data_IF_239883981348
#
_entry.id   IF_239883981348
#
_cell.length_a   1.000
_cell.length_b   1.000
_cell.length_c   1.000
_cell.angle_alpha   90.00
_cell.angle_beta   90.00
_cell.angle_gamma   90.00
#
_symmetry.space_group_name_H-M   'P 1'
#
loop_
_entity.id
_entity.type
_entity.pdbx_description
1 polymer ?
#
# COMPACT_ATOMS: atom_id res chain seq x y z
N UNK A 1 -17.74 -6.45 -14.47
CA UNK A 1 -18.60 -5.79 -13.41
C UNK A 1 -18.05 -5.89 -12.11
N UNK A 2 -18.30 -4.68 -11.23
CA UNK A 2 -17.63 -4.52 -9.93
C UNK A 2 -18.77 -5.61 -9.23
N UNK A 3 -17.90 -6.53 -9.38
CA UNK A 3 -19.34 -7.79 -7.47
C UNK A 3 -18.81 -6.36 -6.30
N UNK A 4 -19.53 -6.73 -5.76
CA UNK A 4 -19.57 -5.98 -4.17
C UNK A 4 -18.32 -6.62 -3.12
N UNK A 5 -17.47 -5.90 -3.52
CA UNK A 5 -16.22 -6.28 -2.31
C UNK A 5 -16.11 -5.16 -0.86
N UNK A 6 -15.47 -5.96 0.08
CA UNK A 6 -15.83 -5.24 1.18
C UNK A 6 -14.67 -3.68 1.57
N UNK A 7 -13.58 -4.54 0.44
CA UNK A 7 -12.07 -3.40 0.61
C UNK A 7 -12.43 -2.60 -0.50
N UNK A 8 -11.79 -1.29 -0.45
CA UNK A 8 -11.82 -0.76 -1.63
C UNK A 8 -10.64 -0.42 -2.57
N UNK A 9 -10.86 -0.23 -3.95
CA UNK A 9 -9.38 -0.57 -4.96
C UNK A 9 -8.32 -0.35 -4.15
N UNK A 10 -8.76 0.99 -3.77
CA UNK A 10 -7.54 1.11 -2.85
C UNK A 10 -6.46 0.98 -1.67
N UNK A 11 -7.45 -0.02 -0.59
CA UNK A 11 -6.97 -0.79 0.27
C UNK A 11 -6.07 -2.29 -0.79
N UNK A 12 -7.07 -2.92 -1.71
CA UNK A 12 -6.04 -3.88 -2.17
C UNK A 12 -5.15 -3.49 -2.93
N UNK A 13 -5.02 -1.99 -4.08
CA UNK A 13 -3.86 -1.83 -4.51
C UNK A 13 -2.42 -1.63 -3.14
N UNK A 14 -3.15 -0.84 -2.19
CA UNK A 14 -2.57 -0.55 -0.68
C UNK A 14 -1.15 -1.92 -0.42
N UNK A 15 -2.46 -2.91 -0.06
CA UNK A 15 -1.55 -4.19 0.36
C UNK A 15 -0.80 -4.98 -0.93
N UNK A 16 -1.46 -5.00 -2.04
CA UNK A 16 -0.38 -5.54 -3.03
C UNK A 16 0.91 -4.82 -3.47
N UNK A 17 1.36 -3.53 -2.92
CA UNK A 17 2.27 -2.88 -2.75
C UNK A 17 3.40 -3.17 -1.78
N UNK A 18 2.27 -3.29 -0.47
CA UNK A 18 2.94 -3.80 0.85
C UNK A 18 3.37 -4.99 0.84
N UNK A 19 2.92 -5.89 0.40
CA UNK A 19 3.13 -7.39 0.19
C UNK A 19 4.49 -8.16 -0.58
N UNK A 20 4.54 -7.04 -2.15
CA UNK A 20 5.40 -7.14 -3.46
C UNK A 20 6.11 -5.82 -3.65
N UNK A 21 6.63 -4.93 -3.07
CA UNK A 21 7.55 -3.48 -2.90
C UNK A 21 8.03 -3.27 -4.39
N UNK A 22 8.54 -4.16 -5.27
CA UNK A 22 8.52 -4.47 -6.51
C UNK A 22 7.50 -4.64 -7.58
N UNK A 23 6.57 -4.66 -7.24
CA UNK A 23 5.35 -5.17 -8.30
C UNK A 23 4.99 -4.62 -9.51
N UNK A 24 4.85 -4.75 -10.10
CA UNK A 24 4.71 -4.14 -11.33
C UNK A 24 2.93 -3.20 -11.12
N UNK A 25 2.71 -2.39 -12.09
CA UNK A 25 1.32 -1.55 -12.15
C UNK A 25 0.05 -2.51 -12.88
N UNK A 26 1.02 -3.77 -13.86
CA UNK A 26 0.14 -4.71 -14.31
C UNK A 26 -0.32 -5.60 -13.21
N UNK A 27 0.64 -5.99 -12.92
CA UNK A 27 0.86 -7.44 -12.17
C UNK A 27 0.00 -6.91 -10.89
N UNK A 28 -0.31 -5.33 -10.06
CA UNK A 28 -1.26 -4.89 -9.53
C UNK A 28 -2.89 -5.25 -10.09
N UNK A 29 -2.97 -4.50 -11.27
CA UNK A 29 -3.99 -4.62 -11.87
C UNK A 29 -4.94 -5.89 -12.34
N UNK A 30 -4.19 -7.08 -12.56
CA UNK A 30 -4.56 -8.39 -12.79
C UNK A 30 -4.56 -8.51 -11.42
N UNK A 31 -4.11 -8.61 -10.00
CA UNK A 31 -4.51 -8.95 -8.83
C UNK A 31 -5.65 -8.75 -8.30
N UNK A 32 -5.98 -7.23 -8.62
CA UNK A 32 -7.13 -6.12 -8.19
C UNK A 32 -8.40 -6.42 -9.05
N UNK A 33 -8.32 -6.75 -10.09
CA UNK A 33 -9.21 -6.80 -11.06
C UNK A 33 -9.38 -5.69 -11.60
N UNK A 34 -8.66 -4.40 -11.75
CA UNK A 34 -9.00 -3.65 -12.59
C UNK A 34 -8.06 -3.18 -13.99
N UNK A 35 -8.55 -2.10 -14.54
CA UNK A 35 -7.29 -1.82 -15.46
C UNK A 35 -5.87 -1.18 -15.29
N UNK A 36 -4.84 -1.22 -15.88
CA UNK A 36 -3.32 -0.70 -15.39
C UNK A 36 -3.33 0.99 -15.00
N UNK A 37 -4.26 1.50 -15.95
CA UNK A 37 -4.69 2.78 -15.83
C UNK A 37 -5.63 3.46 -14.37
N UNK A 38 -6.65 1.96 -13.87
CA UNK A 38 -6.88 2.40 -12.69
C UNK A 38 -5.63 2.59 -12.12
N UNK A 39 -5.09 1.16 -11.91
CA UNK A 39 -3.98 1.12 -10.82
C UNK A 39 -3.12 2.26 -10.52
N UNK A 40 -2.49 2.54 -11.51
CA UNK A 40 -1.45 3.90 -11.81
C UNK A 40 -2.19 4.95 -11.33
N UNK A 41 -3.18 5.31 -11.20
CA UNK A 41 -3.80 6.62 -10.71
C UNK A 41 -3.60 6.56 -9.21
N UNK A 42 -4.59 5.08 -8.81
CA UNK A 42 -4.67 5.01 -7.55
C UNK A 42 -3.05 4.86 -6.59
N UNK A 43 -1.94 4.45 -6.95
CA UNK A 43 -0.67 4.68 -7.37
C UNK A 43 -0.60 6.10 -6.78
N UNK A 44 -0.49 6.53 -7.78
CA UNK A 44 -0.45 8.61 -8.09
C UNK A 44 -1.19 8.83 -6.47
N UNK A 45 -2.34 8.58 -6.50
CA UNK A 45 -3.82 9.35 -5.18
C UNK A 45 -3.05 8.79 -3.90
N UNK A 46 -2.28 7.57 -3.80
CA UNK A 46 -1.62 7.12 -2.53
C UNK A 46 -0.37 7.71 -2.47
N UNK A 47 0.23 8.26 -3.54
CA UNK A 47 2.00 8.92 -3.17
C UNK A 47 1.84 10.05 -2.57
N UNK A 48 0.56 11.24 -3.30
CA UNK A 48 -0.04 12.78 -2.96
C UNK A 48 -0.50 12.49 -1.85
N UNK A 49 -0.85 11.24 -1.00
CA UNK A 49 -1.94 11.45 0.28
C UNK A 49 -0.62 10.72 1.40
N UNK A 50 0.44 10.28 0.88
CA UNK A 50 1.85 10.19 1.70
C UNK A 50 1.98 8.39 2.33
N UNK A 51 0.70 7.86 1.89
CA UNK A 51 0.71 6.79 2.03
C UNK A 51 1.98 5.43 1.38
N UNK A 52 2.14 6.22 0.63
CA UNK A 52 3.58 5.28 -0.22
C UNK A 52 4.73 5.98 -0.74
N UNK A 53 6.06 5.84 -0.64
CA UNK A 53 6.88 6.37 -1.69
C UNK A 53 7.87 5.21 -2.75
N UNK A 54 7.78 6.38 -4.00
CA UNK A 54 8.25 5.46 -5.03
C UNK A 54 9.67 5.75 -5.22
N UNK A 55 10.46 4.61 -4.90
CA UNK A 55 12.01 5.25 -5.17
C UNK A 55 12.72 3.99 -6.84
N UNK A 56 13.86 4.83 -7.71
CA UNK A 56 14.10 4.09 -8.93
C UNK A 56 14.77 2.80 -8.39
N UNK A 57 14.89 1.75 -8.97
CA UNK A 57 15.73 0.67 -8.25
C UNK A 57 15.93 0.09 -9.90
N UNK A 58 17.22 0.99 -10.36
CA UNK A 58 17.11 0.03 -12.07
C UNK A 58 16.16 0.58 -12.85
N UNK A 59 15.51 -0.44 -13.35
CA UNK A 59 14.78 -0.65 -14.47
C UNK A 59 13.13 -0.36 -13.97
N UNK A 60 13.12 -1.17 -12.46
CA UNK A 60 12.00 -1.00 -11.66
C UNK A 60 11.42 -0.19 -10.46
N UNK A 61 10.50 0.12 -10.42
CA UNK A 61 10.21 1.29 -9.06
C UNK A 61 9.78 0.50 -7.82
N UNK A 62 10.77 0.75 -6.89
CA UNK A 62 10.35 0.17 -5.66
C UNK A 62 9.51 0.60 -4.86
N UNK A 63 8.25 0.13 -4.03
CA UNK A 63 7.51 1.11 -3.34
C UNK A 63 7.72 1.03 -1.97
N UNK A 64 7.48 1.91 -1.00
CA UNK A 64 7.66 2.00 0.88
C UNK A 64 6.20 2.15 1.59
N UNK A 65 5.59 1.46 2.11
CA UNK A 65 4.70 1.39 2.46
C UNK A 65 4.38 2.97 3.75
N UNK A 66 4.11 3.90 4.33
CA UNK A 66 4.41 4.39 5.51
C UNK A 66 3.16 3.84 6.69
N UNK A 67 3.77 3.01 7.18
CA UNK A 67 2.53 2.31 7.95
C UNK A 67 2.44 2.71 9.19
N UNK A 68 2.98 4.09 9.79
CA UNK A 68 2.57 5.08 10.60
C UNK A 68 1.53 5.70 10.59
N UNK A 69 1.28 6.19 8.92
CA UNK A 69 0.34 7.11 8.72
C UNK A 69 -1.25 6.68 9.19
N UNK A 70 -1.73 7.64 9.42
CA UNK A 70 -3.53 7.44 10.00
C UNK A 70 -4.41 7.41 8.94
N UNK A 71 -5.29 6.48 9.44
CA UNK A 71 -6.26 6.19 8.14
C UNK A 71 -7.29 7.75 7.96
N UNK A 72 -7.43 7.78 6.84
CA UNK A 72 -8.11 9.20 6.45
C UNK A 72 -9.61 8.86 6.37
N UNK A 73 -10.46 9.11 7.27
CA UNK A 73 -11.95 9.26 7.18
C UNK A 73 -12.55 9.10 8.85
N UNK A 74 -13.46 9.90 8.81
CA UNK A 74 -13.86 10.49 10.35
C UNK A 74 -15.21 9.48 10.90
N UNK A 75 -14.45 8.24 11.16
CA UNK A 75 -14.88 7.32 12.01
C UNK A 75 -13.95 6.09 12.57
N UNK A 76 -13.09 6.11 11.77
CA UNK A 76 -11.64 5.19 12.58
C UNK A 76 -11.05 6.40 12.88
N UNK A 77 -10.91 6.73 14.11
CA UNK A 77 -9.80 7.76 14.81
C UNK A 77 -8.78 6.61 14.90
N UNK A 78 -7.40 7.46 14.60
CA UNK A 78 -6.14 6.85 15.52
C UNK A 78 -5.93 5.58 15.07
N UNK A 79 -6.09 5.33 13.69
CA UNK A 79 -5.53 3.60 13.21
C UNK A 79 -4.45 4.03 12.65
N UNK A 80 -3.33 3.56 12.52
CA UNK A 80 -2.15 3.69 11.66
C UNK A 80 -2.76 2.29 10.50
N UNK A 81 -1.95 2.89 8.80
CA UNK A 81 -2.36 1.90 8.03
C UNK A 81 -1.58 1.19 8.39
N UNK A 82 -0.61 0.59 9.15
CA UNK A 82 0.03 -0.60 9.32
C UNK A 82 -0.78 -1.42 10.43
N UNK A 83 -1.93 -0.79 11.12
CA UNK A 83 -2.21 -1.90 11.93
C UNK A 83 -3.71 -2.39 11.12
N UNK A 84 -3.95 -1.49 10.33
CA UNK A 84 -5.03 -2.08 9.09
C UNK A 84 -4.53 -3.13 8.20
N UNK A 85 -3.60 -3.17 7.99
CA UNK A 85 -2.51 -4.18 6.60
C UNK A 85 -2.08 -5.59 7.74
N UNK A 86 -1.97 -5.28 8.60
CA UNK A 86 -1.59 -6.30 9.64
C UNK A 86 -2.86 -7.07 9.99
N UNK A 87 -4.27 -6.43 10.31
CA UNK A 87 -5.67 -7.21 10.13
C UNK A 87 -5.62 -8.02 9.14
N UNK A 88 -5.10 -7.59 7.49
CA UNK A 88 -5.73 -8.04 6.36
C UNK A 88 -4.48 -9.17 5.81
N UNK A 89 -3.26 -9.41 7.27
CA UNK A 89 -2.90 -10.40 6.46
C UNK A 89 -1.15 -9.90 6.90
N UNK A 90 -0.86 -8.74 6.25
CA UNK A 90 0.32 -7.91 5.84
C UNK A 90 1.18 -8.33 7.24
N UNK A 91 2.48 -9.09 6.97
CA UNK A 91 3.41 -9.86 7.41
C UNK A 91 4.85 -8.53 7.35
N UNK A 92 4.80 -7.49 7.71
CA UNK A 92 5.66 -6.77 8.17
C UNK A 92 6.86 -7.78 8.07
N UNK A 93 7.72 -6.88 7.68
CA UNK A 93 9.41 -7.46 7.75
C UNK A 93 9.66 -6.62 8.66
N UNK A 94 9.81 -6.97 10.16
CA UNK A 94 10.28 -5.19 10.79
C UNK A 94 11.58 -5.07 10.30
N UNK A 95 12.01 -4.37 9.45
CA UNK A 95 13.67 -3.65 9.47
C UNK A 95 14.02 -4.01 10.80
N UNK A 96 15.09 -4.64 11.35
CA UNK A 96 15.85 -4.88 12.80
C UNK A 96 15.69 -3.87 13.17
N UNK A 97 15.45 -3.82 14.55
CA UNK A 97 14.92 -2.73 15.42
C UNK A 97 16.57 -2.04 15.34
N UNK A 98 15.86 -0.63 15.02
CA UNK A 98 17.46 0.49 15.46
C UNK A 98 17.80 0.03 16.54
N UNK A 99 19.34 -0.35 16.61
CA UNK A 99 19.70 -0.71 18.25
C UNK A 99 19.36 0.93 18.43
N UNK A 100 18.76 1.03 20.22
CA UNK A 100 18.64 2.18 20.93
C UNK A 100 20.15 2.30 20.80
N UNK A 101 20.34 3.92 19.92
CA UNK A 101 21.51 4.89 20.18
C UNK A 101 21.43 5.25 21.79
N UNK A 102 22.07 4.62 22.62
CA UNK A 102 22.61 4.67 23.92
C UNK A 102 23.38 3.33 24.51
#
# INVERSE_FOLDING_TARGET
>A
MTEWAFLTNHALVLMCLAESPLITAIDVADSVGITERATRKIIADLEEAGYIDKAKEGRRVRYSVQSEMLLRGGSVHDTAIGELLKTLGWKQILPPEKPLSL
#
